data_IF_832126188381
#
_entry.id   IF_832126188381
#
_cell.length_a   1.000
_cell.length_b   1.000
_cell.length_c   1.000
_cell.angle_alpha   90.00
_cell.angle_beta   90.00
_cell.angle_gamma   90.00
#
_symmetry.space_group_name_H-M   'P 1'
#
loop_
_entity.id
_entity.type
_entity.pdbx_description
1 polymer ?
#
# COMPACT_ATOMS: atom_id res chain seq x y z
N UNK A 1 19.85 4.84 -6.87
CA UNK A 1 18.50 4.95 -8.16
C UNK A 1 17.88 3.71 -8.31
N UNK A 2 18.10 2.46 -8.02
CA UNK A 2 17.50 0.85 -8.46
C UNK A 2 15.84 1.79 -8.02
N UNK A 3 15.81 1.91 -6.52
CA UNK A 3 14.92 1.99 -6.12
C UNK A 3 13.50 2.97 -6.87
N UNK A 4 13.90 4.12 -7.26
CA UNK A 4 13.40 5.44 -7.61
C UNK A 4 12.81 4.81 -9.37
N UNK A 5 13.57 3.97 -9.77
CA UNK A 5 13.01 3.34 -11.29
C UNK A 5 12.33 2.05 -11.02
N UNK A 6 12.33 1.12 -9.61
CA UNK A 6 11.28 0.26 -9.07
C UNK A 6 9.89 0.97 -8.83
N UNK A 7 9.83 1.82 -8.43
CA UNK A 7 8.44 3.06 -8.17
C UNK A 7 8.34 3.41 -9.70
N UNK A 8 8.67 4.14 -10.24
CA UNK A 8 8.77 4.36 -11.59
C UNK A 8 7.86 3.48 -12.61
N UNK A 9 8.73 2.00 -12.67
CA UNK A 9 8.23 0.60 -13.36
C UNK A 9 6.60 0.67 -12.80
N UNK A 10 6.08 0.88 -11.28
CA UNK A 10 5.02 0.44 -10.95
C UNK A 10 4.36 0.58 -11.64
N UNK A 11 3.86 2.37 -11.76
CA UNK A 11 3.22 3.22 -12.48
C UNK A 11 3.36 3.02 -14.03
N UNK A 12 4.31 3.23 -14.72
CA UNK A 12 4.87 3.23 -16.12
C UNK A 12 4.59 1.78 -16.85
N UNK A 13 4.62 0.72 -16.46
CA UNK A 13 4.51 -0.50 -17.12
C UNK A 13 3.50 -1.90 -15.93
N UNK A 14 2.31 -1.66 -16.49
CA UNK A 14 1.72 -2.40 -15.58
C UNK A 14 1.78 -3.62 -15.74
N UNK A 15 2.28 -4.51 -16.67
CA UNK A 15 2.88 -6.07 -16.77
C UNK A 15 4.02 -6.12 -16.48
N UNK A 16 4.54 -5.43 -15.26
CA UNK A 16 5.59 -5.82 -14.64
C UNK A 16 5.28 -5.75 -13.36
N UNK A 17 4.39 -5.27 -12.98
CA UNK A 17 3.72 -4.61 -11.59
C UNK A 17 4.16 -5.91 -10.61
N UNK A 18 3.72 -7.02 -10.47
CA UNK A 18 3.88 -8.37 -9.72
C UNK A 18 5.37 -8.63 -9.56
N UNK A 19 5.90 -8.08 -10.70
CA UNK A 19 7.84 -8.63 -10.29
C UNK A 19 8.24 -7.46 -10.04
N UNK A 20 7.97 -6.57 -9.74
CA UNK A 20 8.52 -5.26 -9.24
C UNK A 20 8.17 -5.52 -7.70
N UNK A 21 6.76 -5.16 -7.16
CA UNK A 21 6.63 -5.70 -6.09
C UNK A 21 7.09 -6.62 -5.14
N UNK A 22 7.23 -8.08 -5.50
CA UNK A 22 8.44 -9.04 -5.34
C UNK A 22 9.06 -8.50 -5.03
N UNK A 23 10.13 -7.96 -5.83
CA UNK A 23 11.31 -7.44 -6.14
C UNK A 23 11.32 -6.27 -4.69
N UNK A 24 10.47 -5.40 -4.60
CA UNK A 24 10.16 -4.36 -3.49
C UNK A 24 10.14 -5.23 -2.51
N UNK A 25 9.47 -6.02 -1.99
CA UNK A 25 9.26 -7.16 -0.89
C UNK A 25 10.67 -7.81 -0.52
N UNK A 26 11.42 -8.05 -1.04
CA UNK A 26 12.73 -8.89 -1.13
C UNK A 26 13.52 -7.94 -0.55
N UNK A 27 13.65 -6.65 -1.00
CA UNK A 27 14.54 -5.44 -0.47
C UNK A 27 14.23 -5.17 0.89
N UNK A 28 12.60 -4.69 0.88
CA UNK A 28 11.97 -4.14 1.73
C UNK A 28 12.48 -5.11 3.10
N UNK A 29 13.65 -6.05 3.27
CA UNK A 29 14.39 -6.72 4.46
C UNK A 29 15.48 -6.05 4.88
N UNK A 30 15.50 -4.93 4.53
CA UNK A 30 16.19 -3.78 5.06
C UNK A 30 15.91 -2.58 5.60
N UNK A 31 16.10 -2.60 6.40
CA UNK A 31 15.55 -1.07 7.10
C UNK A 31 15.55 0.18 6.51
N UNK A 32 16.81 0.04 6.04
CA UNK A 32 17.70 1.17 5.58
C UNK A 32 16.90 1.50 4.00
N UNK A 33 16.80 0.30 3.41
CA UNK A 33 15.53 0.29 1.81
C UNK A 33 14.18 0.74 2.71
N UNK A 34 13.83 0.85 3.76
CA UNK A 34 12.26 0.99 4.11
C UNK A 34 12.54 2.55 4.37
N UNK A 35 13.22 3.17 5.10
CA UNK A 35 13.82 4.53 5.06
C UNK A 35 13.99 5.05 3.69
N UNK A 36 14.65 4.68 3.08
CA UNK A 36 14.83 5.48 1.62
C UNK A 36 13.49 5.45 0.81
N UNK A 37 12.96 4.29 0.93
CA UNK A 37 11.64 4.38 0.38
C UNK A 37 10.81 5.35 0.66
N UNK A 38 10.83 5.41 1.82
CA UNK A 38 9.77 5.98 2.88
C UNK A 38 10.10 7.91 2.13
N UNK A 39 11.47 8.03 2.05
CA UNK A 39 11.69 9.25 1.84
C UNK A 39 11.33 9.44 0.30
N UNK A 40 11.57 8.83 -0.63
CA UNK A 40 11.21 8.89 -1.90
C UNK A 40 9.26 8.74 -2.17
N UNK A 41 8.68 8.55 -1.24
CA UNK A 41 7.57 8.76 -1.78
C UNK A 41 6.87 7.08 -1.78
N UNK A 42 7.50 6.02 -1.78
CA UNK A 42 7.49 4.89 -2.15
C UNK A 42 5.67 4.54 -1.77
N UNK A 43 5.42 4.88 -0.51
CA UNK A 43 3.98 4.76 0.24
C UNK A 43 2.49 4.69 -1.05
N UNK A 44 2.69 6.54 -1.57
CA UNK A 44 1.64 6.58 -2.42
C UNK A 44 1.80 5.68 -3.76
N UNK A 45 3.07 5.48 -4.43
CA UNK A 45 2.75 4.49 -5.28
C UNK A 45 2.51 3.48 -4.98
N UNK A 46 2.63 2.45 -3.78
CA UNK A 46 1.69 1.40 -3.03
C UNK A 46 0.40 1.46 -2.86
N UNK A 47 0.04 2.72 -2.17
CA UNK A 47 -1.16 3.16 -1.99
C UNK A 47 -2.25 3.21 -3.17
N UNK A 48 -1.71 3.25 -4.66
CA UNK A 48 -2.30 3.66 -5.50
C UNK A 48 -2.46 1.89 -6.08
N UNK A 49 -1.01 1.39 -5.78
CA UNK A 49 -1.32 -0.23 -6.65
C UNK A 49 -2.79 -0.75 -5.51
N UNK A 50 -2.53 -0.56 -4.28
CA UNK A 50 -3.83 -1.11 -3.73
C UNK A 50 -4.95 -0.83 -4.07
N UNK A 51 -5.06 0.90 -3.93
CA UNK A 51 -6.49 1.21 -3.93
C UNK A 51 -6.99 1.11 -5.39
N UNK A 52 -6.26 1.11 -6.64
CA UNK A 52 -6.51 1.42 -7.79
C UNK A 52 -6.08 0.46 -8.42
N UNK A 53 -5.12 -0.51 -8.64
CA UNK A 53 -5.08 -1.98 -9.68
C UNK A 53 -6.34 -2.60 -9.71
N UNK A 54 -6.79 -2.79 -11.30
CA UNK A 54 -7.86 -3.94 -12.00
C UNK A 54 -7.46 -4.91 -11.44
N UNK A 55 -6.26 -5.41 -10.81
CA UNK A 55 -5.83 -6.66 -10.58
C UNK A 55 -5.52 -7.04 -9.29
N UNK A 56 -6.41 -8.20 -9.00
CA UNK A 56 -6.50 -8.87 -7.38
C UNK A 56 -5.25 -8.53 -6.71
N UNK A 57 -4.62 -9.50 -7.77
CA UNK A 57 -2.79 -10.17 -7.04
C UNK A 57 -2.13 -8.91 -6.82
N UNK A 58 -2.07 -7.77 -7.41
CA UNK A 58 -1.54 -6.49 -7.20
C UNK A 58 -1.75 -6.06 -6.10
N UNK A 59 -3.21 -6.09 -5.60
CA UNK A 59 -3.44 -5.12 -4.10
C UNK A 59 -2.58 -6.30 -3.25
N UNK A 60 -2.96 -7.84 -3.03
CA UNK A 60 -2.86 -8.20 -2.33
C UNK A 60 -0.87 -8.53 -1.77
N UNK A 61 -0.21 -8.77 -2.58
CA UNK A 61 1.41 -7.92 -2.78
C UNK A 61 1.34 -6.92 -2.14
N UNK A 62 0.56 -5.68 -2.51
CA UNK A 62 1.29 -4.78 -2.12
C UNK A 62 0.60 -4.21 -0.25
N UNK A 63 -0.39 -5.07 -0.73
CA UNK A 63 -1.25 -5.31 1.09
C UNK A 63 0.07 -6.24 2.08
N UNK A 64 0.63 -7.44 1.69
CA UNK A 64 2.05 -8.01 1.85
C UNK A 64 3.29 -7.06 2.18
N UNK A 65 3.49 -6.25 1.23
CA UNK A 65 4.33 -5.49 1.33
C UNK A 65 4.38 -4.01 2.31
N UNK A 66 3.08 -3.53 2.72
CA UNK A 66 2.56 -2.71 3.57
C UNK A 66 3.06 -4.09 5.13
N UNK A 67 2.28 -5.28 5.26
CA UNK A 67 2.31 -5.78 6.44
C UNK A 67 3.67 -5.66 6.83
N UNK A 68 4.60 -6.22 5.78
CA UNK A 68 6.28 -5.98 5.40
C UNK A 68 7.04 -4.99 6.36
N UNK A 69 6.52 -4.06 5.77
CA UNK A 69 6.97 -2.50 6.13
C UNK A 69 6.76 -1.78 7.32
N UNK A 70 5.21 -2.07 7.97
CA UNK A 70 4.66 -2.11 9.22
C UNK A 70 5.35 -2.89 10.20
N UNK A 71 5.80 -4.09 9.98
CA UNK A 71 6.26 -4.85 11.16
C UNK A 71 7.81 -4.79 11.14
N UNK A 72 8.41 -3.80 10.48
CA UNK A 72 9.82 -3.45 10.80
C UNK A 72 10.03 -2.59 12.04
N UNK A 73 11.10 -3.21 12.62
CA UNK A 73 11.13 -2.75 14.24
C UNK A 73 11.52 -1.41 14.56
N UNK A 74 12.25 -0.47 13.53
CA UNK A 74 12.93 0.61 13.81
C UNK A 74 11.26 1.84 13.15
N UNK A 75 11.02 1.40 11.79
CA UNK A 75 10.43 2.23 10.99
C UNK A 75 8.91 1.85 10.89
N UNK A 76 8.31 0.95 11.12
CA UNK A 76 7.30 0.21 11.48
C UNK A 76 6.22 1.41 11.93
N UNK A 77 6.39 1.67 13.25
CA UNK A 77 5.38 2.65 13.35
C UNK A 77 5.02 3.85 12.70
N UNK A 78 6.69 4.17 11.90
CA UNK A 78 6.52 5.52 11.22
C UNK A 78 5.51 5.25 10.05
N UNK A 79 5.66 3.83 9.49
CA UNK A 79 4.76 3.44 8.11
C UNK A 79 3.57 2.85 8.68
N UNK A 80 3.34 2.83 9.54
CA UNK A 80 1.66 2.70 9.98
C UNK A 80 1.19 4.23 9.71
N UNK A 81 1.94 4.63 11.14
CA UNK A 81 1.05 6.53 11.02
C UNK A 81 0.74 6.84 9.69
N UNK A 82 1.96 6.98 8.72
CA UNK A 82 1.80 7.36 7.42
C UNK A 82 0.87 6.64 6.64
N UNK A 83 0.45 5.79 6.16
CA UNK A 83 -0.50 4.54 5.75
C UNK A 83 -2.26 5.24 6.46
N UNK A 84 -2.15 5.10 7.79
CA UNK A 84 -3.46 5.51 8.79
C UNK A 84 -3.79 7.30 8.11
N UNK A 85 -2.96 7.51 7.08
CA UNK A 85 -3.35 8.82 7.16
C UNK A 85 -4.55 8.86 5.71
N UNK A 86 -4.41 7.64 5.19
CA UNK A 86 -5.30 7.40 3.83
C UNK A 86 -6.28 6.35 4.22
N UNK A 87 -5.95 5.40 5.10
CA UNK A 87 -6.99 4.43 5.55
C UNK A 87 -7.06 4.24 6.73
N UNK A 88 -8.23 3.92 7.54
CA UNK A 88 -8.60 3.10 8.86
C UNK A 88 -7.33 2.33 9.27
N UNK A 89 -6.85 2.58 10.66
CA UNK A 89 -5.95 1.43 11.56
C UNK A 89 -6.66 0.23 11.52
N UNK A 90 -7.91 -0.49 11.05
CA UNK A 90 -8.48 -1.78 11.00
C UNK A 90 -7.53 -2.10 9.35
N UNK A 91 -7.31 -1.55 8.67
CA UNK A 91 -6.37 -1.98 7.08
C UNK A 91 -5.43 -2.44 7.68
N UNK A 92 -4.58 -1.83 8.71
CA UNK A 92 -2.92 -1.92 8.74
C UNK A 92 -3.18 -3.33 9.50
N UNK A 93 -4.16 -3.92 10.92
CA UNK A 93 -4.02 -4.58 11.21
C UNK A 93 -4.66 -5.81 10.39
N UNK A 94 -5.71 -6.08 9.49
CA UNK A 94 -6.08 -7.10 8.67
C UNK A 94 -5.13 -7.44 7.63
N UNK A 95 -3.76 -5.93 7.32
CA UNK A 95 -2.82 -6.29 6.22
C UNK A 95 -1.87 -7.60 7.06
N UNK A 96 -1.30 -7.04 8.02
CA UNK A 96 -0.77 -7.61 9.13
C UNK A 96 -1.26 -9.39 9.23
N UNK A 97 -2.24 -9.32 9.51
CA UNK A 97 -2.43 -10.76 9.63
C UNK A 97 -3.17 -11.66 8.50
N UNK A 98 -4.38 -11.10 7.69
CA UNK A 98 -4.09 -11.55 6.63
C UNK A 98 -4.04 -10.98 5.14
N UNK A 99 -3.05 -9.86 4.92
CA UNK A 99 -3.37 -9.33 3.41
C UNK A 99 -4.59 -9.46 2.26
N UNK A 100 -5.15 -10.66 1.90
CA UNK A 100 -6.08 -10.93 1.30
C UNK A 100 -7.09 -10.19 1.47
N UNK A 101 -7.52 -10.87 3.32
CA UNK A 101 -8.52 -10.38 4.05
C UNK A 101 -8.61 -8.87 3.73
N UNK A 102 -7.75 -7.85 3.88
CA UNK A 102 -7.64 -6.63 3.51
C UNK A 102 -8.31 -5.73 2.41
N UNK A 103 -7.68 -6.60 1.23
CA UNK A 103 -8.28 -6.61 -0.26
C UNK A 103 -9.94 -6.72 -0.11
N UNK A 104 -10.35 -7.35 0.97
CA UNK A 104 -11.79 -7.78 0.67
C UNK A 104 -12.34 -7.02 1.54
N UNK A 105 -12.00 -6.20 2.96
CA UNK A 105 -12.34 -5.13 3.09
C UNK A 105 -12.19 -4.14 2.65
N UNK A 106 -11.71 -3.88 1.97
CA UNK A 106 -11.40 -2.24 1.12
C UNK A 106 -12.18 -3.11 -0.49
N UNK A 107 -12.62 -3.31 -0.95
CA UNK A 107 -14.02 -3.61 -1.90
C UNK A 107 -15.09 -3.88 -1.11
N UNK A 108 -15.18 -4.08 -0.21
CA UNK A 108 -16.66 -4.44 0.81
C UNK A 108 -16.85 -2.99 1.66
N UNK A 109 -18.29 -3.06 1.84
CA UNK A 109 -18.96 -2.14 2.29
C UNK A 109 -19.74 -2.38 3.68
N UNK A 110 -18.99 -1.46 4.84
CA UNK A 110 -19.06 -2.08 5.95
C UNK A 110 -19.27 -0.57 7.39
N UNK A 111 -20.65 -0.22 7.83
CA UNK A 111 -21.11 0.55 8.50
C UNK A 111 -21.76 0.08 9.57
N UNK A 112 -20.69 0.04 10.51
CA UNK A 112 -20.46 0.04 11.74
C UNK A 112 -20.14 0.33 12.94
N UNK A 113 -20.40 0.50 14.22
CA UNK A 113 -19.12 1.41 15.60
C UNK A 113 -17.64 1.34 15.20
N UNK A 114 -17.51 -0.11 14.18
CA UNK A 114 -15.87 -0.05 14.31
C UNK A 114 -15.11 0.55 13.04
N UNK A 115 -15.98 0.11 11.52
CA UNK A 115 -15.41 0.96 10.38
C UNK A 115 -17.02 1.58 9.71
N UNK A 116 -16.62 3.07 9.32
CA UNK A 116 -17.38 3.39 8.46
C UNK A 116 -16.57 3.48 6.74
N UNK A 117 -16.90 2.35 6.32
CA UNK A 117 -16.16 2.44 4.71
C UNK A 117 -17.30 1.66 3.85
N UNK A 118 -17.32 2.77 3.08
CA UNK A 118 -18.45 2.94 1.94
C UNK A 118 -17.79 3.42 0.76
N UNK A 119 -19.01 2.85 -0.60
CA UNK A 119 -17.97 3.14 -1.40
C UNK A 119 -17.68 4.74 -1.73
N UNK A 120 -18.37 5.54 -1.32
CA UNK A 120 -17.88 7.11 -0.87
C UNK A 120 -16.36 7.24 -0.39
N UNK A 121 -16.20 6.43 0.88
CA UNK A 121 -14.87 6.48 1.64
C UNK A 121 -13.69 6.41 0.76
N UNK A 122 -14.00 4.61 -0.18
CA UNK A 122 -13.18 4.45 -1.46
C UNK A 122 -12.94 5.05 -2.11
N UNK A 123 -13.97 5.82 -3.37
CA UNK A 123 -13.66 6.66 -3.89
C UNK A 123 -12.62 7.81 -3.81
N UNK A 124 -12.91 7.99 -2.11
CA UNK A 124 -12.23 9.76 -1.88
C UNK A 124 -10.75 9.07 -1.91
N UNK A 125 -10.47 8.34 -0.89
CA UNK A 125 -9.32 7.50 -1.35
C UNK A 125 -8.63 6.98 -2.19
N UNK A 126 -8.95 6.80 -3.44
CA UNK A 126 -8.55 6.05 -4.87
C UNK A 126 -8.15 7.79 -5.35
N UNK A 127 -9.75 8.03 -5.48
CA UNK A 127 -9.24 9.58 -6.37
C UNK A 127 -7.96 10.23 -5.68
N UNK A 128 -7.78 10.58 -4.68
CA UNK A 128 -6.74 11.77 -3.47
C UNK A 128 -5.66 10.74 -3.83
N UNK A 129 -5.42 9.81 -3.62
CA UNK A 129 -4.10 8.77 -4.20
C UNK A 129 -3.61 8.99 -5.64
N UNK A 130 -4.80 8.74 -6.54
CA UNK A 130 -4.73 9.55 -8.56
C UNK A 130 -4.11 10.47 -8.14
N UNK A 131 -4.60 11.37 -7.94
CA UNK A 131 -4.23 12.53 -7.98
C UNK A 131 -2.28 13.36 -7.32
N UNK A 132 -2.23 12.76 -6.44
CA UNK A 132 -1.10 12.73 -5.98
C UNK A 132 0.17 12.16 -6.36
N UNK A 133 -0.26 11.19 -7.43
CA UNK A 133 0.76 10.47 -8.58
C UNK A 133 0.80 11.36 -9.74
N UNK A 134 -0.07 12.53 -9.83
CA UNK A 134 0.17 13.19 -11.28
C UNK A 134 0.71 14.23 -10.93
N UNK A 135 0.67 15.24 -9.54
CA UNK A 135 1.94 15.93 -9.69
C UNK A 135 3.72 15.67 -9.36
#
# INVERSE_FOLDING_TARGET
MVLSSLLSLLHSLPTSRQLVLATLYALTSSTKIIKEAMAKGALIYLLDMFCNSTHPQVRTQTAELFAKMITDKLIGPKVRIALMKFLPGVFMDAMRDNPEASVHIFEGTHENPELIWNDNSREKVSTTVREMMLE
#
